data_IF_169475276379
#
_entry.id   IF_169475276379
#
_cell.length_a   1.000
_cell.length_b   1.000
_cell.length_c   1.000
_cell.angle_alpha   90.00
_cell.angle_beta   90.00
_cell.angle_gamma   90.00
#
_symmetry.space_group_name_H-M   'P 1'
#
loop_
_entity.id
_entity.type
_entity.pdbx_description
1 polymer ?
#
# COMPACT_ATOMS: atom_id res chain seq x y z
N UNK A 1 -38.52 -14.61 -63.64
CA UNK A 1 -37.93 -13.45 -62.32
C UNK A 1 -36.52 -13.48 -62.10
N UNK A 2 -35.59 -11.99 -62.16
CA UNK A 2 -34.47 -12.56 -61.36
C UNK A 2 -34.15 -12.64 -60.10
N UNK A 3 -33.25 -13.07 -59.99
CA UNK A 3 -32.44 -13.34 -58.23
C UNK A 3 -32.68 -12.25 -57.50
N UNK A 4 -32.72 -10.79 -57.58
CA UNK A 4 -33.09 -9.39 -57.40
C UNK A 4 -35.00 -9.10 -57.34
N UNK A 5 -35.33 -9.45 -58.22
CA UNK A 5 -36.65 -9.51 -58.41
C UNK A 5 -37.21 -10.67 -57.48
N UNK A 6 -36.57 -11.94 -57.03
CA UNK A 6 -37.25 -12.79 -56.03
C UNK A 6 -36.70 -12.61 -54.62
N UNK A 7 -36.19 -12.07 -54.56
CA UNK A 7 -35.22 -11.10 -52.80
C UNK A 7 -36.51 -9.99 -52.13
N UNK A 8 -37.10 -9.05 -53.89
CA UNK A 8 -38.18 -8.22 -53.43
C UNK A 8 -39.42 -8.51 -52.94
N UNK A 9 -39.77 -9.73 -53.96
CA UNK A 9 -41.38 -10.39 -53.41
C UNK A 9 -41.41 -11.74 -52.51
N UNK A 10 -40.36 -11.56 -51.26
CA UNK A 10 -39.69 -12.18 -50.24
C UNK A 10 -39.85 -11.72 -49.07
N UNK A 11 -39.52 -10.24 -49.53
CA UNK A 11 -39.47 -9.05 -48.47
C UNK A 11 -41.01 -7.88 -48.71
N UNK A 12 -41.76 -8.21 -49.63
CA UNK A 12 -43.10 -7.79 -49.61
C UNK A 12 -44.35 -9.20 -49.21
N UNK A 13 -43.79 -10.25 -49.26
CA UNK A 13 -44.57 -10.95 -48.62
C UNK A 13 -44.71 -11.51 -47.35
N UNK A 14 -43.49 -10.53 -46.45
CA UNK A 14 -43.44 -10.81 -45.03
C UNK A 14 -42.74 -12.56 -45.21
N UNK A 15 -41.49 -13.13 -45.80
CA UNK A 15 -41.63 -14.76 -45.99
C UNK A 15 -42.59 -15.37 -46.08
N UNK A 16 -43.94 -15.26 -46.14
CA UNK A 16 -44.94 -16.28 -46.45
C UNK A 16 -44.97 -17.01 -47.72
N UNK A 17 -44.50 -18.06 -48.02
CA UNK A 17 -44.45 -19.10 -48.83
C UNK A 17 -45.44 -18.90 -49.89
N UNK A 18 -47.07 -19.49 -49.09
CA UNK A 18 -48.04 -19.09 -49.76
C UNK A 18 -48.71 -17.90 -50.34
N UNK A 19 -47.95 -16.81 -49.92
CA UNK A 19 -48.02 -15.63 -51.04
C UNK A 19 -46.95 -15.49 -51.93
N UNK A 20 -45.93 -15.90 -51.80
CA UNK A 20 -45.14 -15.93 -52.51
C UNK A 20 -45.29 -16.98 -53.63
N UNK A 21 -45.71 -17.91 -53.93
CA UNK A 21 -46.14 -18.82 -54.45
C UNK A 21 -47.60 -17.89 -55.89
N UNK A 22 -48.24 -17.63 -54.45
CA UNK A 22 -49.67 -16.97 -55.72
C UNK A 22 -49.35 -15.87 -56.56
N UNK A 23 -48.00 -14.78 -56.08
CA UNK A 23 -47.53 -13.87 -57.01
C UNK A 23 -46.61 -14.27 -58.01
N UNK A 24 -45.87 -15.29 -58.03
CA UNK A 24 -44.84 -15.86 -59.03
C UNK A 24 -44.84 -17.41 -59.12
N UNK A 25 -45.29 -18.18 -59.81
CA UNK A 25 -45.50 -19.44 -59.82
C UNK A 25 -44.36 -20.31 -60.44
N UNK A 26 -42.99 -19.46 -60.24
CA UNK A 26 -42.14 -20.32 -61.04
C UNK A 26 -41.56 -21.01 -59.64
N UNK A 27 -42.12 -21.98 -60.00
CA UNK A 27 -41.49 -23.78 -59.56
C UNK A 27 -39.79 -23.85 -59.22
N UNK A 28 -39.44 -23.32 -60.20
CA UNK A 28 -37.98 -23.70 -59.90
C UNK A 28 -36.98 -22.53 -58.90
N UNK A 29 -37.49 -21.40 -58.77
CA UNK A 29 -37.02 -20.48 -57.47
C UNK A 29 -37.78 -20.75 -56.42
N UNK A 30 -38.94 -21.16 -56.06
CA UNK A 30 -39.71 -21.70 -55.17
C UNK A 30 -38.94 -23.08 -54.51
N UNK A 31 -38.38 -23.99 -55.75
CA UNK A 31 -37.92 -25.20 -54.82
C UNK A 31 -36.58 -24.52 -54.14
N UNK A 32 -35.77 -23.31 -54.89
CA UNK A 32 -34.41 -23.22 -54.62
C UNK A 32 -34.32 -22.15 -53.23
N UNK A 33 -35.67 -21.55 -52.69
CA UNK A 33 -36.08 -21.20 -51.67
C UNK A 33 -35.94 -22.38 -50.42
N UNK A 34 -36.96 -22.96 -50.74
CA UNK A 34 -37.09 -24.45 -49.83
C UNK A 34 -35.64 -24.95 -49.16
N UNK A 35 -34.74 -25.62 -50.44
CA UNK A 35 -33.45 -25.76 -50.48
C UNK A 35 -32.29 -24.82 -49.58
N UNK A 36 -32.71 -23.37 -50.23
CA UNK A 36 -31.82 -22.21 -49.03
C UNK A 36 -32.60 -22.63 -47.35
N UNK A 37 -33.62 -22.75 -47.14
CA UNK A 37 -34.37 -22.68 -45.59
C UNK A 37 -33.72 -23.48 -45.19
N UNK A 38 -33.58 -24.64 -45.69
CA UNK A 38 -33.54 -25.90 -45.65
C UNK A 38 -31.68 -25.83 -44.79
N UNK A 39 -31.26 -25.58 -45.93
CA UNK A 39 -29.43 -24.84 -45.21
C UNK A 39 -29.03 -24.54 -44.20
N UNK A 40 -30.05 -23.20 -44.33
CA UNK A 40 -30.43 -22.50 -43.23
C UNK A 40 -30.06 -22.87 -41.56
N UNK A 41 -32.23 -23.80 -41.96
CA UNK A 41 -32.46 -24.89 -40.27
C UNK A 41 -30.93 -25.63 -40.11
N UNK A 42 -30.38 -26.21 -41.03
CA UNK A 42 -29.18 -27.08 -40.92
C UNK A 42 -28.12 -26.67 -39.87
N UNK A 43 -27.43 -25.34 -41.12
CA UNK A 43 -26.58 -24.76 -40.74
C UNK A 43 -26.87 -24.36 -38.46
N UNK A 44 -28.24 -23.32 -38.57
CA UNK A 44 -28.30 -23.20 -37.52
C UNK A 44 -28.40 -24.19 -36.40
N UNK A 45 -28.57 -25.57 -36.69
CA UNK A 45 -29.10 -26.66 -35.98
C UNK A 45 -27.53 -27.16 -36.05
N UNK A 46 -27.09 -27.11 -36.80
CA UNK A 46 -25.02 -27.49 -36.30
C UNK A 46 -24.60 -26.68 -35.83
N UNK A 47 -24.67 -25.07 -35.93
CA UNK A 47 -23.87 -24.20 -35.41
C UNK A 47 -24.24 -24.02 -33.68
N UNK A 48 -25.86 -24.51 -33.28
CA UNK A 48 -26.37 -24.59 -31.85
C UNK A 48 -25.82 -26.08 -31.11
N UNK A 49 -25.53 -26.73 -31.75
CA UNK A 49 -25.23 -28.43 -31.13
C UNK A 49 -23.93 -28.04 -31.09
N UNK A 50 -23.10 -27.60 -31.87
CA UNK A 50 -21.04 -27.15 -31.68
C UNK A 50 -21.28 -26.44 -30.47
N UNK A 51 -22.16 -25.34 -30.51
CA UNK A 51 -22.11 -23.98 -29.17
C UNK A 51 -22.35 -24.79 -27.62
N UNK A 52 -23.16 -25.73 -27.93
CA UNK A 52 -23.68 -27.07 -26.55
C UNK A 52 -22.48 -27.52 -26.51
N UNK A 53 -22.12 -28.10 -27.12
CA UNK A 53 -20.61 -29.18 -27.17
C UNK A 53 -19.69 -28.33 -26.16
N UNK A 54 -18.98 -27.33 -27.36
CA UNK A 54 -18.34 -25.94 -26.77
C UNK A 54 -18.30 -26.03 -25.35
N UNK A 55 -19.26 -25.66 -24.55
CA UNK A 55 -19.50 -25.74 -23.84
C UNK A 55 -19.89 -26.79 -22.70
N UNK A 56 -20.13 -27.68 -22.95
CA UNK A 56 -19.70 -29.16 -22.35
C UNK A 56 -17.99 -29.53 -22.03
N UNK A 57 -17.45 -29.07 -23.19
CA UNK A 57 -15.76 -29.20 -22.85
C UNK A 57 -15.05 -28.05 -22.05
N UNK A 58 -15.65 -27.05 -22.19
CA UNK A 58 -15.46 -26.20 -20.84
C UNK A 58 -15.41 -26.61 -20.19
N UNK A 59 -16.98 -27.04 -19.15
CA UNK A 59 -16.95 -27.55 -18.31
C UNK A 59 -16.09 -28.85 -17.79
N UNK A 60 -15.68 -29.15 -18.71
CA UNK A 60 -14.83 -31.09 -18.89
C UNK A 60 -13.06 -30.32 -18.17
N UNK A 61 -12.85 -29.19 -19.07
CA UNK A 61 -11.41 -29.08 -18.86
C UNK A 61 -11.48 -27.62 -17.86
N UNK A 62 -12.55 -27.82 -17.53
CA UNK A 62 -11.98 -26.51 -16.15
C UNK A 62 -11.13 -27.69 -15.27
N UNK A 63 -11.72 -28.70 -14.74
CA UNK A 63 -10.92 -29.31 -14.01
C UNK A 63 -9.14 -29.32 -13.98
N UNK A 64 -8.79 -29.63 -15.35
CA UNK A 64 -7.33 -29.66 -16.13
C UNK A 64 -6.88 -28.29 -16.02
N UNK A 65 -7.57 -27.22 -15.79
CA UNK A 65 -7.01 -25.43 -15.63
C UNK A 65 -5.51 -25.50 -14.25
N UNK A 66 -4.37 -25.19 -14.65
CA UNK A 66 -3.43 -24.72 -14.27
C UNK A 66 -3.51 -23.58 -13.54
N UNK A 67 -3.54 -22.65 -13.86
CA UNK A 67 -3.53 -21.22 -13.32
C UNK A 67 -5.28 -20.38 -12.64
N UNK A 68 -5.07 -20.12 -11.58
CA UNK A 68 -7.06 -19.32 -11.84
C UNK A 68 -7.11 -18.46 -12.48
N UNK A 69 -6.24 -17.81 -13.50
CA UNK A 69 -6.55 -17.06 -14.86
C UNK A 69 -7.45 -17.94 -15.69
N UNK A 70 -7.03 -19.07 -16.20
CA UNK A 70 -7.30 -20.03 -16.80
C UNK A 70 -9.06 -20.71 -16.55
N UNK A 71 -8.75 -20.85 -15.24
CA UNK A 71 -10.07 -21.00 -14.63
C UNK A 71 -11.32 -19.74 -14.54
N UNK A 72 -10.45 -18.81 -13.97
CA UNK A 72 -11.42 -17.73 -13.85
C UNK A 72 -12.23 -17.22 -15.47
N UNK A 73 -11.59 -17.36 -16.53
CA UNK A 73 -12.27 -17.20 -17.94
C UNK A 73 -13.02 -18.60 -17.89
N UNK A 74 -12.75 -19.41 -18.12
CA UNK A 74 -13.34 -20.71 -18.15
C UNK A 74 -14.71 -21.09 -17.45
N UNK A 75 -14.78 -20.31 -15.95
CA UNK A 75 -16.24 -20.11 -15.09
C UNK A 75 -17.01 -18.89 -15.38
N UNK A 76 -16.37 -17.97 -16.00
CA UNK A 76 -17.07 -16.60 -16.40
C UNK A 76 -17.64 -16.80 -18.21
N UNK A 77 -17.16 -17.94 -19.00
CA UNK A 77 -17.77 -17.94 -19.94
C UNK A 77 -18.53 -18.94 -19.85
N UNK A 78 -19.07 -19.82 -18.87
CA UNK A 78 -19.81 -21.04 -18.50
C UNK A 78 -21.08 -20.33 -18.01
N UNK A 79 -20.94 -19.13 -16.94
CA UNK A 79 -21.85 -17.97 -16.28
C UNK A 79 -22.15 -17.01 -17.14
N UNK A 80 -21.82 -16.70 -18.33
CA UNK A 80 -22.59 -15.79 -19.48
C UNK A 80 -23.25 -16.77 -20.56
N UNK A 81 -22.84 -18.03 -20.63
CA UNK A 81 -23.54 -18.75 -21.55
C UNK A 81 -24.50 -20.03 -21.30
N UNK A 82 -24.32 -20.54 -20.19
CA UNK A 82 -25.36 -21.54 -19.44
C UNK A 82 -26.44 -21.22 -20.04
N UNK A 83 -27.46 -19.87 -19.59
CA UNK A 83 -28.68 -19.54 -20.40
C UNK A 83 -29.14 -19.77 -21.72
N UNK A 84 -28.49 -20.05 -22.40
CA UNK A 84 -28.38 -20.15 -24.07
C UNK A 84 -28.29 -21.28 -24.45
N UNK A 85 -28.31 -22.49 -23.62
CA UNK A 85 -27.63 -23.40 -24.31
C UNK A 85 -28.46 -24.75 -23.96
N UNK A 86 -29.65 -24.80 -22.77
CA UNK A 86 -30.42 -25.75 -22.83
C UNK A 86 -30.04 -26.86 -21.72
N UNK A 87 -30.97 -27.01 -20.96
CA UNK A 87 -31.00 -28.07 -19.74
C UNK A 87 -29.75 -29.31 -19.51
N UNK A 88 -29.29 -29.72 -20.76
CA UNK A 88 -28.43 -31.05 -21.02
C UNK A 88 -27.02 -30.39 -20.01
N UNK A 89 -26.47 -29.12 -20.45
CA UNK A 89 -25.62 -28.42 -19.98
C UNK A 89 -25.57 -28.10 -18.46
N UNK A 90 -26.72 -27.44 -18.10
CA UNK A 90 -27.07 -27.04 -16.83
C UNK A 90 -27.13 -28.95 -16.12
N UNK A 91 -27.42 -30.13 -16.17
CA UNK A 91 -27.74 -31.38 -15.63
C UNK A 91 -25.88 -31.46 -16.04
N UNK A 92 -25.38 -31.29 -16.33
CA UNK A 92 -23.62 -31.87 -16.96
C UNK A 92 -22.65 -30.62 -15.88
N UNK A 93 -23.25 -29.66 -16.11
CA UNK A 93 -22.23 -28.58 -14.68
C UNK A 93 -22.86 -29.64 -13.32
N UNK A 94 -23.88 -29.69 -13.53
CA UNK A 94 -24.87 -29.97 -11.96
C UNK A 94 -23.79 -31.37 -11.40
N UNK A 95 -23.37 -32.41 -12.22
CA UNK A 95 -23.10 -33.71 -11.76
C UNK A 95 -21.29 -33.15 -11.74
N UNK A 96 -20.80 -31.95 -12.35
CA UNK A 96 -19.41 -31.81 -11.72
C UNK A 96 -19.27 -30.70 -10.91
N UNK A 97 -20.53 -30.06 -10.27
CA UNK A 97 -20.05 -28.91 -9.45
C UNK A 97 -19.15 -28.48 -7.91
N UNK A 98 -19.49 -29.79 -7.86
CA UNK A 98 -18.31 -30.38 -6.20
C UNK A 98 -17.01 -30.41 -6.64
N UNK A 99 -16.66 -31.21 -7.58
CA UNK A 99 -15.15 -31.14 -8.25
C UNK A 99 -15.02 -29.80 -8.75
N UNK A 100 -15.61 -28.93 -9.19
CA UNK A 100 -15.10 -27.70 -9.73
C UNK A 100 -14.34 -27.00 -8.74
N UNK A 101 -16.15 -26.89 -7.48
CA UNK A 101 -15.08 -26.31 -6.21
C UNK A 101 -14.08 -26.44 -5.65
N UNK A 102 -14.10 -27.65 -5.71
CA UNK A 102 -12.76 -28.51 -4.81
C UNK A 102 -11.23 -28.26 -5.78
N UNK A 103 -11.61 -28.25 -6.60
CA UNK A 103 -10.42 -27.48 -7.76
C UNK A 103 -9.80 -26.37 -7.35
N UNK A 104 -10.78 -25.43 -7.49
CA UNK A 104 -10.04 -24.16 -7.09
C UNK A 104 -10.37 -23.95 -5.88
N UNK A 105 -10.86 -24.24 -4.62
CA UNK A 105 -9.98 -24.31 -3.30
C UNK A 105 -9.02 -24.84 -3.09
N UNK A 106 -8.49 -25.55 -3.88
CA UNK A 106 -6.87 -26.05 -4.08
C UNK A 106 -5.81 -25.09 -4.56
N UNK A 107 -6.07 -24.59 -5.75
CA UNK A 107 -5.52 -23.65 -6.22
C UNK A 107 -5.17 -21.86 -5.65
N UNK A 108 -6.39 -21.60 -5.03
CA UNK A 108 -6.44 -20.60 -4.17
C UNK A 108 -5.54 -20.38 -2.95
N UNK A 109 -5.79 -21.82 -1.93
CA UNK A 109 -4.50 -22.03 -0.96
C UNK A 109 -4.04 -21.23 -0.47
N UNK A 110 -2.85 -21.11 -1.25
CA UNK A 110 -1.69 -20.56 -1.27
C UNK A 110 -1.18 -19.25 -1.43
N UNK A 111 -2.69 -18.53 -2.10
CA UNK A 111 -2.72 -16.57 -2.26
C UNK A 111 -2.30 -15.78 -1.40
N UNK A 112 -2.29 -15.19 -1.21
CA UNK A 112 -2.31 -14.08 -0.46
C UNK A 112 -3.53 -13.44 -0.30
N UNK A 113 -3.58 -13.10 0.93
CA UNK A 113 -5.31 -12.56 1.71
C UNK A 113 -5.54 -11.21 0.48
N UNK A 114 -4.79 -10.48 -0.09
CA UNK A 114 -5.84 -9.03 -1.32
C UNK A 114 -5.78 -10.50 -2.08
N UNK A 115 -5.12 -11.40 -2.77
CA UNK A 115 -5.67 -11.97 -4.06
C UNK A 115 -6.89 -12.84 -3.57
N UNK A 116 -6.93 -13.47 -2.58
CA UNK A 116 -8.04 -14.10 -2.31
C UNK A 116 -8.95 -13.11 -1.43
N UNK A 117 -9.34 -12.03 -1.38
CA UNK A 117 -10.56 -10.99 -1.17
C UNK A 117 -10.79 -10.67 -2.90
N UNK A 118 -9.99 -10.68 -4.15
CA UNK A 118 -10.70 -10.24 -5.70
C UNK A 118 -11.15 -12.02 -6.15
N UNK A 119 -10.70 -12.55 -5.52
CA UNK A 119 -11.16 -14.14 -6.27
C UNK A 119 -12.45 -14.48 -5.77
N UNK A 120 -12.42 -14.12 -4.29
CA UNK A 120 -13.88 -15.29 -3.53
C UNK A 120 -14.88 -13.45 -4.23
N UNK A 121 -14.51 -12.55 -4.46
CA UNK A 121 -15.41 -11.74 -4.86
C UNK A 121 -16.07 -11.93 -6.21
N UNK A 122 -14.82 -12.72 -7.56
CA UNK A 122 -15.11 -12.76 -8.60
C UNK A 122 -15.97 -14.08 -8.82
N UNK A 123 -15.28 -14.97 -7.93
CA UNK A 123 -16.56 -16.89 -7.93
C UNK A 123 -17.62 -16.60 -7.22
N UNK A 124 -18.02 -15.45 -6.11
CA UNK A 124 -19.57 -15.44 -5.64
C UNK A 124 -20.23 -14.59 -7.08
N UNK A 125 -19.97 -13.96 -7.31
CA UNK A 125 -20.93 -12.97 -8.71
C UNK A 125 -21.12 -13.84 -9.70
N UNK A 126 -19.69 -15.36 -10.26
CA UNK A 126 -19.90 -15.98 -11.49
C UNK A 126 -20.72 -16.96 -10.97
N UNK A 127 -20.83 -17.41 -9.47
CA UNK A 127 -21.63 -18.58 -9.08
C UNK A 127 -22.69 -17.73 -9.16
N UNK A 128 -23.54 -16.64 -8.80
CA UNK A 128 -24.41 -15.79 -8.77
C UNK A 128 -25.41 -15.65 -9.88
N UNK A 129 -24.05 -15.63 -10.75
CA UNK A 129 -24.86 -15.69 -12.46
C UNK A 129 -25.52 -16.86 -12.83
N UNK A 130 -24.53 -18.61 -12.36
CA UNK A 130 -24.80 -19.43 -12.58
C UNK A 130 -25.97 -19.68 -12.45
N UNK A 131 -26.18 -19.43 -11.03
CA UNK A 131 -27.54 -19.78 -10.42
C UNK A 131 -28.79 -19.12 -11.25
N UNK A 132 -28.76 -17.73 -11.44
CA UNK A 132 -29.78 -17.14 -12.27
C UNK A 132 -30.08 -17.39 -13.33
N UNK A 133 -28.90 -17.52 -13.83
CA UNK A 133 -29.04 -18.60 -15.83
C UNK A 133 -29.50 -19.92 -15.76
N UNK A 134 -29.73 -20.76 -14.52
CA UNK A 134 -30.35 -21.91 -14.59
C UNK A 134 -32.03 -22.46 -14.38
N UNK A 135 -32.30 -20.91 -13.32
CA UNK A 135 -33.59 -20.51 -13.34
C UNK A 135 -34.74 -21.52 -14.69
N UNK A 136 -34.12 -20.91 -15.89
CA UNK A 136 -34.67 -20.91 -16.95
C UNK A 136 -35.45 -22.50 -17.33
N UNK A 137 -34.21 -23.24 -16.49
CA UNK A 137 -33.98 -24.75 -16.73
C UNK A 137 -34.71 -25.65 -15.71
N UNK A 138 -35.57 -25.41 -14.24
CA UNK A 138 -35.71 -26.07 -13.15
C UNK A 138 -34.83 -26.46 -12.40
N UNK A 139 -33.51 -26.60 -13.16
CA UNK A 139 -32.52 -27.21 -12.38
C UNK A 139 -32.47 -27.07 -10.26
N UNK A 140 -33.18 -27.42 -9.87
CA UNK A 140 -33.44 -26.46 -8.34
C UNK A 140 -32.13 -27.17 -7.52
N UNK A 141 -31.44 -28.23 -7.82
CA UNK A 141 -30.18 -28.66 -6.80
C UNK A 141 -29.42 -27.26 -7.21
N UNK A 142 -28.97 -27.53 -8.94
CA UNK A 142 -27.83 -26.85 -8.83
C UNK A 142 -27.75 -24.64 -8.78
N UNK A 143 -29.52 -24.59 -8.69
CA UNK A 143 -29.27 -23.46 -8.35
C UNK A 143 -29.01 -23.43 -6.80
N UNK A 144 -29.89 -24.28 -6.16
CA UNK A 144 -30.08 -23.69 -4.57
C UNK A 144 -27.86 -24.19 -4.22
N UNK A 145 -27.25 -24.96 -4.77
CA UNK A 145 -25.99 -25.09 -5.14
C UNK A 145 -25.62 -23.78 -5.26
N UNK A 146 -25.63 -23.42 -6.45
CA UNK A 146 -24.45 -22.30 -6.53
C UNK A 146 -24.77 -20.90 -5.53
N UNK A 147 -26.37 -20.51 -5.44
CA UNK A 147 -26.77 -19.63 -4.39
C UNK A 147 -26.34 -19.73 -3.18
N UNK A 148 -26.40 -20.64 -2.69
CA UNK A 148 -25.82 -20.60 -1.13
C UNK A 148 -24.11 -20.72 -1.39
N UNK A 149 -23.09 -21.63 -2.34
CA UNK A 149 -22.17 -21.30 -2.27
C UNK A 149 -21.54 -19.56 -2.35
N UNK A 150 -22.33 -18.95 -3.41
CA UNK A 150 -22.10 -17.60 -3.55
C UNK A 150 -22.08 -16.52 -2.41
N UNK A 151 -23.10 -16.80 -1.64
CA UNK A 151 -23.13 -15.80 -0.19
C UNK A 151 -22.35 -16.87 0.74
N UNK A 152 -21.99 -18.02 0.75
CA UNK A 152 -21.12 -18.46 1.47
C UNK A 152 -19.53 -17.84 1.10
N UNK A 153 -19.15 -18.04 0.33
CA UNK A 153 -17.53 -17.85 -0.12
C UNK A 153 -17.58 -16.82 0.23
N UNK A 154 -18.79 -15.33 0.49
CA UNK A 154 -18.01 -13.52 0.86
C UNK A 154 -18.27 -13.59 2.60
N UNK A 155 -19.73 -14.39 3.06
CA UNK A 155 -20.23 -14.21 4.39
C UNK A 155 -19.17 -15.20 5.19
N UNK A 156 -18.66 -16.34 5.26
CA UNK A 156 -17.91 -17.03 5.56
C UNK A 156 -16.82 -17.11 5.43
N UNK A 157 -16.63 -18.12 4.53
CA UNK A 157 -15.11 -18.32 3.68
C UNK A 157 -14.15 -16.80 3.98
N UNK A 158 -14.22 -16.14 3.02
CA UNK A 158 -13.65 -15.24 3.11
C UNK A 158 -13.55 -14.20 4.31
N UNK A 159 -13.93 -13.89 5.51
CA UNK A 159 -14.43 -14.09 6.66
C UNK A 159 -13.91 -14.64 7.34
N UNK A 160 -13.87 -15.84 7.46
CA UNK A 160 -12.71 -16.70 8.33
C UNK A 160 -11.54 -16.36 7.63
N UNK A 161 -11.27 -16.52 6.22
CA UNK A 161 -9.72 -15.71 6.14
C UNK A 161 -8.97 -14.92 6.52
N UNK A 162 -10.05 -13.74 6.54
CA UNK A 162 -9.73 -12.33 7.15
C UNK A 162 -9.00 -12.26 8.33
N UNK A 163 -9.92 -13.29 9.15
CA UNK A 163 -9.84 -13.96 10.28
C UNK A 163 -8.55 -14.54 10.34
N UNK A 164 -8.45 -15.43 10.45
CA UNK A 164 -7.17 -16.14 10.29
C UNK A 164 -5.86 -15.34 10.10
N UNK A 165 -5.90 -14.77 9.11
CA UNK A 165 -4.82 -13.43 8.38
C UNK A 165 -4.57 -12.65 9.73
N UNK A 166 -5.65 -11.73 10.00
CA UNK A 166 -5.16 -10.70 11.04
C UNK A 166 -4.50 -11.35 12.58
N UNK A 167 -5.05 -12.54 12.93
CA UNK A 167 -4.61 -13.43 13.90
C UNK A 167 -3.31 -13.75 14.07
N UNK A 168 -2.46 -14.22 12.55
CA UNK A 168 -1.75 -15.00 12.52
C UNK A 168 -0.14 -13.93 11.36
N UNK A 169 -0.65 -13.14 11.30
CA UNK A 169 -0.06 -11.91 10.57
C UNK A 169 1.21 -11.71 11.26
N UNK A 170 2.58 -11.43 10.61
CA UNK A 170 3.49 -10.37 11.08
C UNK A 170 3.38 -9.27 10.14
N UNK A 171 3.46 -7.73 11.17
CA UNK A 171 3.20 -6.84 10.67
C UNK A 171 4.53 -6.23 10.03
N UNK A 172 5.17 -6.83 9.20
CA UNK A 172 6.20 -6.13 8.07
C UNK A 172 5.85 -4.95 7.08
N UNK A 173 6.46 -4.59 6.30
CA UNK A 173 7.04 -3.60 5.42
C UNK A 173 5.83 -4.68 3.77
N UNK A 174 6.31 -5.73 4.17
CA UNK A 174 5.68 -6.56 2.88
C UNK A 174 3.75 -6.83 3.06
N UNK A 175 3.57 -6.82 4.02
CA UNK A 175 2.33 -7.16 4.43
C UNK A 175 1.08 -5.77 4.72
N UNK A 176 2.35 -4.70 3.85
CA UNK A 176 1.28 -3.34 3.62
C UNK A 176 -0.03 -3.45 2.63
N UNK A 177 -0.04 -4.56 1.54
CA UNK A 177 -0.90 -4.37 0.39
C UNK A 177 -1.92 -5.24 0.47
N UNK A 178 -1.44 -6.26 1.48
CA UNK A 178 -2.61 -7.42 1.98
C UNK A 178 -3.69 -6.48 3.07
N UNK A 179 -3.03 -5.62 4.01
CA UNK A 179 -3.87 -4.88 5.23
C UNK A 179 -4.53 -3.87 4.58
N UNK A 180 -3.76 -2.99 3.59
CA UNK A 180 -5.26 -2.19 2.29
C UNK A 180 -5.70 -2.66 1.72
N UNK A 181 -5.84 -4.46 1.40
CA UNK A 181 -6.58 -5.01 0.59
C UNK A 181 -7.79 -5.23 1.58
N UNK A 182 -7.52 -5.79 2.68
CA UNK A 182 -8.54 -5.93 3.92
C UNK A 182 -8.92 -4.88 4.77
N UNK A 183 -8.64 -4.05 4.99
CA UNK A 183 -9.28 -2.72 5.31
C UNK A 183 -10.07 -1.82 4.32
N UNK A 184 -9.58 -2.11 3.04
CA UNK A 184 -10.69 -1.92 1.67
C UNK A 184 -12.36 -2.47 1.73
N UNK A 185 -11.60 -3.77 2.38
CA UNK A 185 -12.85 -4.75 2.02
C UNK A 185 -14.08 -4.76 3.39
N UNK A 186 -13.19 -4.95 4.46
CA UNK A 186 -14.17 -4.40 5.64
C UNK A 186 -14.90 -3.05 5.58
N UNK A 187 -14.44 -2.49 5.08
CA UNK A 187 -15.29 -1.07 4.20
C UNK A 187 -16.27 -1.57 4.25
N UNK A 188 -16.40 -2.05 3.13
CA UNK A 188 -17.91 -2.13 2.11
C UNK A 188 -18.82 -3.59 2.65
N UNK A 189 -18.52 -3.79 4.18
CA UNK A 189 -19.30 -4.99 4.94
C UNK A 189 -20.30 -3.93 6.01
N UNK A 190 -21.62 -4.71 5.88
CA UNK A 190 -22.59 -3.89 7.57
C UNK A 190 -21.79 -4.12 8.90
N UNK A 191 -21.36 -4.90 9.07
CA UNK A 191 -20.68 -5.25 10.39
C UNK A 191 -19.31 -4.86 10.43
N UNK A 192 -18.93 -3.99 10.06
CA UNK A 192 -17.49 -3.81 9.40
C UNK A 192 -16.76 -2.97 10.94
N UNK A 193 -17.61 -1.66 11.82
CA UNK A 193 -16.96 -1.43 12.85
C UNK A 193 -16.36 -2.65 13.90
N UNK A 194 -17.50 -4.06 14.40
CA UNK A 194 -17.33 -5.04 15.03
C UNK A 194 -15.97 -5.63 14.60
N UNK A 195 -15.75 -6.18 13.08
CA UNK A 195 -14.00 -6.60 12.64
C UNK A 195 -13.24 -5.62 12.82
N UNK A 196 -13.38 -4.45 12.54
CA UNK A 196 -11.84 -3.36 13.03
C UNK A 196 -11.98 -4.18 14.40
N UNK A 197 -13.09 -3.67 15.34
CA UNK A 197 -12.63 -3.95 17.00
C UNK A 197 -11.38 -5.01 16.93
N UNK A 198 -11.96 -5.86 16.36
CA UNK A 198 -11.10 -7.66 16.65
C UNK A 198 -10.20 -7.33 16.20
N UNK A 199 -9.62 -6.91 15.05
CA UNK A 199 -8.36 -6.96 13.69
C UNK A 199 -7.58 -5.72 15.12
N UNK A 200 -8.34 -4.60 15.28
CA UNK A 200 -7.14 -3.82 15.88
C UNK A 200 -6.60 -4.44 17.72
N UNK A 201 -8.19 -5.26 18.40
CA UNK A 201 -7.49 -5.96 19.39
C UNK A 201 -6.20 -6.90 19.40
N UNK A 202 -6.14 -7.51 17.98
CA UNK A 202 -5.38 -8.26 17.79
C UNK A 202 -3.88 -8.01 17.83
N UNK A 203 -4.12 -6.76 16.64
CA UNK A 203 -3.08 -5.59 16.70
C UNK A 203 -2.52 -5.10 18.12
N UNK A 204 -3.38 -4.93 19.38
CA UNK A 204 -2.82 -4.32 20.12
C UNK A 204 -1.45 -5.03 21.04
N UNK A 205 -1.30 -6.65 20.96
CA UNK A 205 -1.03 -7.84 21.10
C UNK A 205 0.53 -7.00 21.21
N UNK A 206 1.04 -6.89 19.55
CA UNK A 206 2.53 -6.27 19.41
C UNK A 206 3.09 -5.42 20.20
N UNK A 207 4.37 -5.65 20.16
CA UNK A 207 5.57 -4.82 20.84
C UNK A 207 5.80 -3.40 20.38
N UNK A 208 4.81 -2.07 20.11
CA UNK A 208 5.02 -1.07 19.13
C UNK A 208 6.54 -0.75 19.56
N UNK A 209 7.01 -0.93 20.91
CA UNK A 209 7.91 0.21 21.51
C UNK A 209 9.31 -0.51 21.26
N UNK A 210 9.39 -2.19 20.81
CA UNK A 210 10.24 -2.65 20.43
C UNK A 210 10.64 -3.97 19.03
N UNK A 211 9.18 -3.76 18.67
CA UNK A 211 9.19 -4.39 17.23
C UNK A 211 9.65 -3.91 15.94
N UNK A 212 10.80 -3.51 15.86
CA UNK A 212 11.78 -2.91 14.31
C UNK A 212 10.24 -3.16 13.43
N UNK A 213 10.12 -4.00 12.86
CA UNK A 213 9.75 -4.71 11.49
C UNK A 213 8.41 -3.92 11.68
N UNK A 214 7.39 -3.98 12.73
CA UNK A 214 6.38 -3.08 13.15
C UNK A 214 6.92 -1.57 13.00
N UNK A 215 7.54 -1.23 13.63
CA UNK A 215 7.46 0.17 13.29
C UNK A 215 7.86 0.85 12.15
N UNK A 216 8.79 0.23 10.89
CA UNK A 216 9.00 0.55 9.56
C UNK A 216 7.45 0.11 8.82
N UNK A 217 6.53 -0.79 9.06
CA UNK A 217 5.09 -1.25 9.01
C UNK A 217 4.51 0.30 9.22
N UNK A 218 4.80 0.99 10.28
CA UNK A 218 3.59 2.11 10.20
C UNK A 218 4.26 3.43 9.56
N UNK A 219 5.35 3.65 9.71
CA UNK A 219 6.02 4.41 8.93
C UNK A 219 5.65 4.30 7.16
N UNK A 220 5.36 3.33 6.61
CA UNK A 220 5.47 3.04 5.32
C UNK A 220 3.68 3.17 4.94
N UNK A 221 2.22 2.98 6.14
CA UNK A 221 1.53 2.77 6.18
C UNK A 221 1.05 4.63 5.83
N UNK A 222 -0.25 4.43 5.15
CA UNK A 222 -0.78 5.35 4.23
C UNK A 222 -2.08 5.62 4.90
N UNK A 223 -2.28 6.64 5.53
CA UNK A 223 -3.77 7.46 5.94
C UNK A 223 -5.14 7.04 4.82
N UNK A 224 -4.68 7.42 3.68
CA UNK A 224 -5.75 7.07 2.83
C UNK A 224 -6.28 5.57 1.99
N UNK A 225 -5.32 4.62 2.66
CA UNK A 225 -5.13 3.45 1.92
C UNK A 225 -5.92 2.67 3.03
N UNK A 226 -5.49 2.77 4.87
CA UNK A 226 -5.53 2.16 5.54
C UNK A 226 -6.10 3.07 6.95
N UNK A 227 -6.77 4.01 6.79
CA UNK A 227 -7.41 4.68 7.71
C UNK A 227 -7.37 4.21 9.13
N UNK A 228 -8.46 2.74 9.28
CA UNK A 228 -8.06 2.68 10.93
C UNK A 228 -7.35 2.50 11.03
N UNK A 229 -6.61 1.19 10.49
CA UNK A 229 -5.25 0.71 10.94
C UNK A 229 -4.11 2.07 11.36
N UNK A 230 -3.80 2.40 10.43
CA UNK A 230 -2.94 3.80 9.98
C UNK A 230 -3.47 4.67 11.80
N UNK A 231 -4.15 4.83 12.05
CA UNK A 231 -4.93 5.80 13.02
C UNK A 231 -4.64 5.04 14.22
N UNK A 232 -4.84 3.74 14.58
CA UNK A 232 -4.26 3.20 15.67
C UNK A 232 -3.04 2.71 16.10
N UNK A 233 -2.49 2.70 14.97
CA UNK A 233 -0.73 2.08 15.02
C UNK A 233 0.22 3.49 15.50
N UNK A 234 -0.46 4.80 14.49
CA UNK A 234 -0.38 5.92 14.46
C UNK A 234 0.14 6.23 15.89
N UNK A 235 -0.90 6.40 16.53
CA UNK A 235 -1.22 6.73 17.80
C UNK A 235 -1.08 6.08 19.25
N UNK A 236 -0.66 4.51 18.79
CA UNK A 236 0.23 3.54 19.75
C UNK A 236 1.95 3.79 19.65
N UNK A 237 2.44 4.58 18.71
CA UNK A 237 3.99 4.93 18.44
C UNK A 237 4.07 6.77 19.03
N UNK A 238 3.28 7.41 18.72
CA UNK A 238 3.20 9.09 19.38
C UNK A 238 2.71 8.56 20.44
N UNK A 239 2.15 7.99 21.08
CA UNK A 239 2.10 7.74 22.86
C UNK A 239 3.63 7.59 23.74
N UNK A 240 4.27 6.49 22.84
CA UNK A 240 5.87 6.34 23.32
C UNK A 240 6.51 6.93 22.69
N UNK A 241 6.53 8.20 21.76
CA UNK A 241 7.51 8.79 21.07
C UNK A 241 7.36 10.43 22.04
N UNK A 242 5.88 10.37 22.26
CA UNK A 242 6.04 11.54 23.29
C UNK A 242 5.49 11.86 24.78
N UNK A 243 5.12 10.19 24.82
CA UNK A 243 4.72 9.86 26.52
C UNK A 243 5.44 10.04 27.49
N UNK A 244 6.88 9.63 27.04
CA UNK A 244 8.29 9.52 28.01
C UNK A 244 8.04 8.68 28.87
N UNK A 245 6.96 7.91 29.21
CA UNK A 245 6.85 6.90 29.97
C UNK A 245 7.12 5.53 29.25
N UNK A 246 7.40 5.63 28.04
CA UNK A 246 7.93 3.80 27.45
C UNK A 246 8.84 3.84 26.56
N UNK A 247 9.03 3.16 26.80
CA UNK A 247 10.59 2.33 26.26
C UNK A 247 10.23 2.17 24.53
N UNK A 248 11.16 3.00 23.86
CA UNK A 248 11.93 3.07 22.66
C UNK A 248 12.87 2.12 22.18
N UNK A 249 12.59 0.83 21.65
CA UNK A 249 14.17 0.13 22.04
C UNK A 249 15.32 0.75 21.34
N UNK A 250 16.22 0.26 22.02
CA UNK A 250 17.81 0.61 21.39
C UNK A 250 17.75 0.55 19.87
N UNK A 251 17.13 -0.44 18.62
CA UNK A 251 17.24 -1.11 17.38
C UNK A 251 16.04 -0.46 16.82
N UNK A 252 15.24 0.23 17.58
CA UNK A 252 14.76 1.76 16.44
C UNK A 252 14.90 3.44 16.66
N UNK A 253 15.71 3.11 17.97
CA UNK A 253 16.27 4.63 17.78
C UNK A 253 17.32 4.42 16.80
N UNK A 254 18.18 3.50 16.86
CA UNK A 254 19.58 3.33 15.81
C UNK A 254 19.01 3.24 14.28
N UNK A 255 17.08 3.07 14.52
CA UNK A 255 16.86 3.12 12.72
C UNK A 255 16.77 4.73 12.52
N UNK A 256 16.48 5.24 13.70
CA UNK A 256 15.94 7.00 13.29
C UNK A 256 16.85 7.57 13.38
N UNK A 257 18.23 7.36 13.98
CA UNK A 257 19.12 7.89 13.55
C UNK A 257 20.30 7.60 12.15
N UNK A 258 19.41 6.27 12.05
CA UNK A 258 20.50 5.97 10.52
C UNK A 258 20.07 5.97 9.08
N UNK A 259 18.93 6.96 9.23
CA UNK A 259 17.58 6.98 8.44
C UNK A 259 16.58 8.46 8.03
N UNK A 260 17.46 9.67 8.23
CA UNK A 260 17.18 10.89 8.28
C UNK A 260 15.86 11.07 8.55
N UNK A 261 15.71 11.09 10.05
CA UNK A 261 14.71 10.66 11.16
C UNK A 261 15.55 11.68 12.54
N UNK A 262 16.61 11.94 12.75
CA UNK A 262 17.30 11.64 13.82
C UNK A 262 17.22 12.35 15.01
N UNK A 263 15.91 13.70 14.37
CA UNK A 263 14.98 14.70 15.19
C UNK A 263 14.32 13.97 16.02
N UNK A 264 13.96 12.68 15.53
CA UNK A 264 12.58 11.79 16.50
C UNK A 264 13.48 11.69 17.19
N UNK A 265 14.29 10.80 17.45
CA UNK A 265 15.40 10.29 18.55
C UNK A 265 15.63 11.51 19.50
N UNK A 266 16.28 12.55 18.98
CA UNK A 266 16.44 13.49 20.12
C UNK A 266 15.48 14.43 20.70
N UNK A 267 14.19 13.95 20.12
CA UNK A 267 13.02 14.72 21.04
C UNK A 267 12.67 13.55 22.04
N UNK A 268 12.70 12.13 21.34
CA UNK A 268 11.96 10.99 22.41
C UNK A 268 12.94 10.78 23.67
N UNK A 269 14.58 10.99 23.10
CA UNK A 269 15.67 10.92 24.35
C UNK A 269 15.56 12.29 25.29
N UNK A 270 16.12 13.54 24.49
CA UNK A 270 15.06 14.32 25.38
C UNK A 270 14.12 14.74 26.46
N UNK A 271 13.12 14.04 26.38
CA UNK A 271 11.74 13.74 26.95
C UNK A 271 11.50 12.54 27.40
N UNK A 272 12.28 11.79 27.54
CA UNK A 272 12.09 10.29 28.15
C UNK A 272 12.10 11.08 29.54
N UNK A 273 11.74 9.89 30.63
CA UNK A 273 10.96 9.84 31.85
C UNK A 273 11.49 9.01 33.06
N UNK A 274 11.94 7.96 31.76
CA UNK A 274 12.82 6.67 32.64
C UNK A 274 13.98 6.68 33.01
N UNK A 275 14.50 7.06 33.95
CA UNK A 275 15.56 7.51 34.80
C UNK A 275 16.81 6.18 34.40
N UNK A 276 16.76 4.15 34.65
CA UNK A 276 17.07 3.98 34.37
C UNK A 276 17.20 3.29 32.93
N UNK A 277 16.52 3.81 32.19
CA UNK A 277 16.13 3.09 30.48
C UNK A 277 17.13 4.30 29.83
N UNK A 278 17.22 5.32 30.58
CA UNK A 278 17.94 7.07 30.31
C UNK A 278 19.44 6.75 30.27
N UNK A 279 20.00 6.38 31.50
CA UNK A 279 21.39 5.64 32.14
C UNK A 279 21.88 5.11 30.80
N UNK A 280 20.99 3.90 30.39
CA UNK A 280 20.89 2.88 29.67
C UNK A 280 21.46 3.14 28.23
N UNK A 281 20.57 4.38 27.73
CA UNK A 281 20.77 5.09 25.92
C UNK A 281 22.00 6.23 26.35
N UNK A 282 22.23 6.70 27.47
CA UNK A 282 23.69 7.06 27.58
C UNK A 282 24.66 6.51 27.56
N UNK A 283 24.54 5.43 28.25
CA UNK A 283 25.73 4.35 28.23
C UNK A 283 26.05 3.54 26.88
N UNK A 284 24.74 3.28 25.71
CA UNK A 284 25.25 3.36 24.50
C UNK A 284 25.83 4.35 23.52
N UNK A 285 25.12 5.56 23.50
CA UNK A 285 25.16 6.54 22.66
C UNK A 285 25.96 8.10 22.76
N UNK A 286 25.78 8.21 24.52
CA UNK A 286 26.08 9.65 24.50
C UNK A 286 27.57 9.80 24.07
N UNK A 287 28.53 10.47 23.12
CA UNK A 287 30.09 10.85 23.11
C UNK A 287 30.69 9.47 22.00
N UNK A 288 29.46 8.64 21.30
CA UNK A 288 29.78 7.27 20.94
C UNK A 288 29.75 7.70 19.56
N UNK A 289 29.11 8.78 19.16
CA UNK A 289 28.81 9.10 17.75
C UNK A 289 29.18 10.12 17.04
N UNK A 290 29.65 10.68 16.36
CA UNK A 290 30.14 12.11 16.15
C UNK A 290 28.25 12.76 15.45
N UNK A 291 27.72 12.99 16.74
CA UNK A 291 26.53 13.80 15.95
C UNK A 291 26.51 14.11 17.68
N UNK A 292 26.58 15.86 17.75
CA UNK A 292 26.45 16.52 18.70
C UNK A 292 24.91 16.56 19.38
N UNK A 293 24.07 16.75 18.25
CA UNK A 293 22.52 16.97 18.53
C UNK A 293 21.81 16.05 19.46
N UNK A 294 22.46 14.44 19.28
CA UNK A 294 22.24 13.71 20.04
C UNK A 294 22.92 13.70 21.05
N UNK A 295 24.24 13.89 21.51
CA UNK A 295 24.63 14.44 22.94
C UNK A 295 24.02 15.77 23.53
N UNK A 296 23.55 16.50 22.91
CA UNK A 296 22.82 17.61 23.28
C UNK A 296 21.02 17.35 23.72
N UNK A 297 20.89 16.25 23.09
CA UNK A 297 19.49 15.91 23.45
C UNK A 297 19.26 15.18 24.64
N UNK A 298 20.57 14.68 25.62
CA UNK A 298 20.99 13.80 26.68
C UNK A 298 21.03 15.14 27.70
N UNK A 299 21.85 15.91 27.51
CA UNK A 299 21.89 16.99 28.16
C UNK A 299 20.96 17.73 28.46
N UNK A 300 19.91 17.87 27.27
CA UNK A 300 18.61 18.72 27.43
C UNK A 300 17.38 17.84 28.43
N UNK A 301 17.44 16.56 28.29
CA UNK A 301 16.49 15.87 29.70
C UNK A 301 16.95 16.83 31.02
N UNK A 302 15.88 16.41 31.47
CA UNK A 302 15.63 17.32 33.30
C UNK A 302 16.28 16.20 34.00
N UNK A 303 15.80 15.03 33.73
CA UNK A 303 15.89 13.61 34.64
C UNK A 303 17.24 13.84 35.18
N UNK A 304 17.84 13.48 36.09
CA UNK A 304 19.49 12.92 36.75
C UNK A 304 19.72 11.67 36.37
N UNK A 305 20.44 11.66 36.07
CA UNK A 305 21.58 10.32 35.48
C UNK A 305 22.81 10.41 35.99
N UNK A 306 23.77 9.35 36.13
CA UNK A 306 24.89 9.65 36.33
C UNK A 306 25.86 10.05 34.73
N UNK A 307 26.08 11.14 34.96
CA UNK A 307 26.46 11.53 33.71
C UNK A 307 27.87 12.95 33.80
N UNK A 308 28.50 13.05 33.54
CA UNK A 308 29.59 13.68 33.66
C UNK A 308 29.84 14.95 32.25
N UNK A 309 28.50 15.45 32.54
CA UNK A 309 27.61 16.57 31.31
C UNK A 309 28.48 17.64 30.93
N UNK A 310 28.83 18.19 32.35
CA UNK A 310 29.77 19.62 32.22
C UNK A 310 31.36 19.38 31.74
N UNK A 311 31.97 18.82 32.37
CA UNK A 311 33.34 18.25 31.70
C UNK A 311 33.25 17.66 30.21
N UNK A 312 32.29 17.30 29.90
CA UNK A 312 32.17 17.07 27.94
C UNK A 312 32.13 17.96 27.73
N UNK A 313 31.05 19.16 28.12
CA UNK A 313 30.56 20.44 27.08
C UNK A 313 31.84 21.52 27.67
N UNK A 314 33.09 21.58 28.66
CA UNK A 314 33.37 22.69 28.89
C UNK A 314 34.97 21.60 27.92
N UNK A 315 34.83 20.20 27.66
CA UNK A 315 36.08 19.88 26.80
C UNK A 315 35.98 20.24 25.55
N UNK A 316 34.30 20.23 25.13
CA UNK A 316 33.75 20.59 23.15
C UNK A 316 33.87 21.54 23.11
N UNK A 317 34.12 22.73 24.03
CA UNK A 317 34.22 24.76 24.42
C UNK A 317 35.20 24.63 23.77
N UNK A 318 36.68 23.72 25.11
CA UNK A 318 38.21 24.09 24.48
C UNK A 318 38.40 23.53 23.52
N UNK A 319 38.01 22.45 23.12
CA UNK A 319 38.62 22.09 21.78
C UNK A 319 38.23 23.02 20.56
N UNK A 320 36.89 23.60 20.80
CA UNK A 320 36.59 24.44 19.65
C UNK A 320 36.81 26.16 19.58
N UNK A 321 37.35 26.07 20.62
CA UNK A 321 37.41 27.75 21.50
C UNK A 321 37.57 29.41 20.12
N UNK A 322 37.97 28.95 19.52
CA UNK A 322 38.15 29.75 18.51
C UNK A 322 37.02 29.52 17.00
N UNK A 323 36.05 28.52 17.09
CA UNK A 323 34.70 28.71 16.37
C UNK A 323 33.57 28.91 17.45
N UNK A 324 33.10 30.64 16.98
CA UNK A 324 32.20 31.14 17.11
C UNK A 324 30.85 30.52 17.33
N UNK A 325 30.67 29.93 16.13
CA UNK A 325 29.01 29.02 15.74
C UNK A 325 28.72 28.19 16.24
N UNK A 326 29.91 26.94 16.79
CA UNK A 326 30.41 26.11 17.46
C UNK A 326 29.84 26.15 19.28
N UNK A 327 30.55 26.97 19.42
CA UNK A 327 30.48 27.91 20.83
C UNK A 327 29.01 28.55 21.20
N UNK A 328 28.33 29.32 19.86
CA UNK A 328 26.52 29.68 20.05
C UNK A 328 26.10 28.31 19.93
N UNK A 329 26.12 27.62 19.32
CA UNK A 329 24.91 26.41 18.97
C UNK A 329 25.03 25.54 20.12
N UNK A 330 26.31 25.43 20.86
CA UNK A 330 26.16 24.64 22.42
C UNK A 330 25.57 25.53 23.38
N UNK A 331 26.03 26.77 23.27
CA UNK A 331 25.75 27.67 24.30
C UNK A 331 23.98 28.30 24.38
N UNK A 332 23.30 27.93 23.12
CA UNK A 332 21.95 28.50 22.97
C UNK A 332 21.10 26.92 23.36
N UNK A 333 22.12 26.00 23.40
CA UNK A 333 21.28 24.38 23.51
C UNK A 333 20.28 24.53 24.76
N UNK A 334 19.53 23.65 24.76
CA UNK A 334 18.53 23.52 26.07
C UNK A 334 19.34 22.40 26.81
N UNK A 335 19.13 22.70 28.37
CA UNK A 335 20.09 22.00 29.64
C UNK A 335 21.31 22.65 29.50
N UNK A 336 22.36 23.16 28.62
CA UNK A 336 23.64 23.69 29.10
C UNK A 336 24.03 24.66 29.81
N UNK A 337 23.17 25.57 30.49
CA UNK A 337 23.58 26.53 30.51
C UNK A 337 23.13 26.16 32.21
N UNK A 338 21.59 25.12 32.57
CA UNK A 338 21.78 24.32 33.40
C UNK A 338 23.35 23.17 34.41
N UNK A 339 23.61 22.92 33.60
CA UNK A 339 24.95 22.48 33.87
C UNK A 339 26.23 22.42 33.59
N UNK A 340 26.34 23.95 33.28
CA UNK A 340 27.74 24.85 32.83
C UNK A 340 27.67 25.69 34.25
N UNK A 341 26.31 26.32 34.70
CA UNK A 341 26.43 27.34 35.39
C UNK A 341 26.60 28.61 35.27
N UNK A 342 26.04 29.41 35.73
CA UNK A 342 25.96 31.06 35.11
C UNK A 342 26.85 31.86 34.94
N UNK A 343 28.10 31.72 35.49
CA UNK A 343 29.54 32.35 35.62
C UNK A 343 30.21 31.52 34.16
N UNK A 344 30.31 30.26 34.48
CA UNK A 344 30.95 29.58 33.00
C UNK A 344 30.58 30.10 31.79
N UNK A 345 29.26 30.46 31.84
CA UNK A 345 28.62 30.62 30.53
C UNK A 345 28.75 31.77 30.44
N UNK A 346 28.54 33.00 31.27
CA UNK A 346 29.16 34.76 31.16
C UNK A 346 30.40 34.51 30.50
N UNK A 347 31.36 33.58 30.83
CA UNK A 347 32.39 33.88 30.21
C UNK A 347 32.79 33.32 28.81
N UNK A 348 31.80 32.18 28.72
CA UNK A 348 31.70 31.55 27.02
C UNK A 348 30.83 33.18 26.15
N UNK A 349 29.84 33.39 26.77
CA UNK A 349 29.28 34.35 25.97
C UNK A 349 30.26 36.04 25.82
N UNK A 350 30.91 36.21 26.71
CA UNK A 350 32.03 36.99 26.63
C UNK A 350 33.08 36.89 25.77
N UNK A 351 33.53 35.58 25.56
CA UNK A 351 34.39 35.00 24.65
C UNK A 351 33.63 35.50 22.84
N UNK A 352 32.55 34.60 23.01
CA UNK A 352 32.25 34.65 21.75
C UNK A 352 32.08 36.20 21.09
N UNK A 353 31.59 37.19 22.16
CA UNK A 353 31.84 38.60 21.43
C UNK A 353 33.36 39.30 21.33
N UNK A 354 34.01 38.70 21.99
CA UNK A 354 35.84 39.04 21.90
C UNK A 354 35.95 38.13 20.27
N UNK A 355 35.92 37.13 19.93
CA UNK A 355 36.02 36.55 18.69
C UNK A 355 35.21 36.95 17.35
N UNK A 356 34.04 37.84 17.82
CA UNK A 356 33.46 38.58 16.94
C UNK A 356 33.57 40.11 15.84
N UNK A 357 34.21 40.48 17.62
CA UNK A 357 34.65 41.80 17.54
C UNK A 357 36.23 41.50 16.59
N UNK A 358 36.93 40.97 16.77
CA UNK A 358 38.17 40.10 16.21
C UNK A 358 38.20 40.22 15.27
N UNK A 359 36.82 39.21 14.37
CA UNK A 359 36.56 38.82 13.24
C UNK A 359 36.15 40.06 12.28
N UNK A 360 35.54 40.85 12.93
CA UNK A 360 35.23 42.28 12.34
C UNK A 360 36.27 43.16 11.87
N UNK A 361 37.72 43.06 13.32
CA UNK A 361 38.25 44.22 12.95
C UNK A 361 39.52 43.59 11.71
N UNK A 362 39.60 42.44 11.60
CA UNK A 362 40.25 41.76 10.34
C UNK A 362 39.39 42.18 9.29
N UNK A 363 37.66 41.94 8.75
CA UNK A 363 37.29 42.24 7.75
C UNK A 363 37.88 43.92 7.52
N UNK A 364 37.84 44.69 8.17
CA UNK A 364 38.34 46.40 8.66
C UNK A 364 39.45 46.36 7.79
N UNK A 365 40.53 45.91 8.36
CA UNK A 365 41.81 45.52 7.88
C UNK A 365 42.23 45.03 6.76
N UNK A 366 41.64 44.03 6.60
CA UNK A 366 41.39 43.49 4.76
C UNK A 366 41.15 44.61 4.08
N UNK A 367 40.14 45.11 4.09
CA UNK A 367 39.68 45.94 3.20
C UNK A 367 40.45 47.19 2.94
N UNK A 368 41.25 47.83 4.43
CA UNK A 368 42.13 48.64 3.96
C UNK A 368 42.94 48.36 3.53
N UNK A 369 43.52 47.30 3.85
CA UNK A 369 44.90 47.09 2.68
C UNK A 369 44.79 46.52 1.85
N UNK A 370 43.61 46.32 1.06
CA UNK A 370 42.77 45.89 -0.42
C UNK A 370 42.96 47.86 -0.89
N UNK A 371 42.01 48.71 -0.33
CA UNK A 371 42.37 49.85 -0.42
C UNK A 371 43.76 50.67 -0.83
N UNK A 372 44.68 50.32 0.32
CA UNK A 372 45.99 50.51 0.13
C UNK A 372 46.83 50.44 -0.85
N UNK A 373 47.15 48.57 -0.64
CA UNK A 373 47.44 48.69 -2.39
C UNK A 373 47.15 48.97 -4.22
N UNK A 374 45.70 49.45 -3.43
CA UNK A 374 45.14 49.61 -4.85
C UNK A 374 45.22 51.42 -5.48
N UNK A 375 45.88 52.24 -3.93
CA UNK A 375 46.17 53.44 -4.07
C UNK A 375 47.51 53.63 -4.63
N UNK A 376 48.26 52.30 -3.78
CA UNK A 376 49.76 52.07 -4.38
C UNK A 376 50.00 51.72 -5.68
N UNK A 377 49.18 51.07 -6.27
CA UNK A 377 48.94 50.68 -7.76
C UNK A 377 48.71 51.94 -8.33
N UNK A 378 48.15 52.65 -8.26
CA UNK A 378 47.49 54.37 -8.89
C UNK A 378 48.66 55.13 -8.84
N UNK A 379 49.50 54.57 -7.64
CA UNK A 379 50.17 55.61 -7.71
C UNK A 379 51.69 55.41 -8.12
N UNK A 380 51.98 54.30 -8.81
CA UNK A 380 52.96 53.82 -9.21
C UNK A 380 53.42 53.80 -10.75
N UNK A 381 51.24 53.91 -11.01
CA UNK A 381 50.95 54.23 -12.45
C UNK A 381 50.99 55.80 -12.41
N UNK A 382 50.90 56.53 -11.62
CA UNK A 382 51.19 58.11 -11.76
C UNK A 382 52.41 58.44 -12.06
N UNK A 383 53.21 57.55 -11.31
CA UNK A 383 54.57 57.82 -11.54
C UNK A 383 55.32 57.52 -12.65
N UNK A 384 54.90 56.55 -13.36
CA UNK A 384 55.42 56.23 -14.90
C UNK A 384 54.67 56.72 -15.59
N UNK A 385 53.49 57.66 -15.33
CA UNK A 385 53.11 58.53 -16.38
C UNK A 385 54.47 59.78 -16.67
N UNK A 386 54.48 60.02 -15.36
CA UNK A 386 55.20 61.29 -14.69
C UNK A 386 56.80 60.59 -15.60
N UNK A 387 56.93 60.01 -16.10
CA UNK A 387 58.50 59.87 -16.40
C UNK A 387 58.65 59.63 -17.96
N UNK A 388 57.45 59.82 -18.73
CA UNK A 388 57.72 60.02 -20.14
C UNK A 388 57.46 61.57 -20.07
#
# INVERSE_FOLDING_TARGET
MSISQFFSTLKESQFNILEVYSKAPNETLIAFAIILLIILVAVFLIARIYKINNLINTINTILETKTYEEYDEKISFIAQDISKRGKKVALHLNSLKEKILFKISKQISTFSIKEKIEVYKSLSKNYSLIANACEKYNETELIKFYERKAKELLEKTLKDEIEFYYKNVDLTINEIDNINAVVKYINTLNNKDEIFEQLLKEFSKFSFGYNLDLYKFIEKLEIKEAKQVYRFCRAKIDEIEQGGQKELSINILEYLLNNWKEEKAYNYISNLKLESYLQQLHDQFFNKKDDLNLDLSFIANPLKIDSDYKNYIDNSLTRNWRDSKHIEFISNSKGVLETLGHMEFRTLIERVDSIAAEEENKKVAQEALKIAKRAETIALEAKSLRGK
#
